data_IF_966725515881
#
_entry.id   IF_966725515881
#
_cell.length_a   1.000
_cell.length_b   1.000
_cell.length_c   1.000
_cell.angle_alpha   90.00
_cell.angle_beta   90.00
_cell.angle_gamma   90.00
#
_symmetry.space_group_name_H-M   'P 1'
#
loop_
_entity.id
_entity.type
_entity.pdbx_description
1 polymer ?
#
# COMPACT_ATOMS: atom_id res chain seq x y z
N UNK A 1 -2.78 0.69 22.74
CA UNK A 1 -3.98 0.90 22.70
C UNK A 1 -4.45 0.05 21.73
N UNK A 2 -5.63 -0.66 22.30
CA UNK A 2 -6.12 -2.17 21.19
C UNK A 2 -7.35 -1.60 19.96
N UNK A 3 -7.26 -2.06 18.74
CA UNK A 3 -7.89 -2.05 18.11
C UNK A 3 -8.74 -3.05 17.63
N UNK A 4 -10.17 -3.06 18.33
CA UNK A 4 -10.52 -4.68 17.73
C UNK A 4 -10.88 -4.98 16.29
N UNK A 5 -10.09 -5.99 16.02
CA UNK A 5 -10.57 -6.26 14.40
C UNK A 5 -9.67 -5.22 13.60
N UNK A 6 -8.67 -4.39 14.67
CA UNK A 6 -7.58 -4.21 13.32
C UNK A 6 -6.23 -4.44 14.04
N UNK A 7 -5.28 -4.87 13.32
CA UNK A 7 -3.63 -6.10 13.26
C UNK A 7 -3.22 -4.17 12.38
N UNK A 8 -2.48 -3.68 13.49
CA UNK A 8 -1.08 -2.86 13.36
C UNK A 8 0.19 -3.57 12.61
N UNK A 9 0.21 -3.22 11.18
CA UNK A 9 1.40 -3.66 10.54
C UNK A 9 2.61 -2.84 10.77
N UNK A 10 3.67 -3.23 11.11
CA UNK A 10 5.05 -2.67 11.08
C UNK A 10 5.70 -2.28 9.71
N UNK A 11 6.15 -0.79 9.69
CA UNK A 11 6.98 -0.32 8.76
C UNK A 11 8.18 -1.19 8.72
N UNK A 12 8.22 -2.05 7.29
CA UNK A 12 9.57 -3.16 7.64
C UNK A 12 10.68 -2.53 6.42
N UNK A 13 11.72 -2.79 6.65
CA UNK A 13 12.94 -2.23 5.61
C UNK A 13 11.90 -2.42 4.01
N UNK A 14 11.66 -4.11 3.94
CA UNK A 14 11.14 -4.31 2.33
C UNK A 14 9.94 -3.35 2.15
N UNK A 15 9.41 -2.90 2.95
CA UNK A 15 8.15 -1.97 2.31
C UNK A 15 8.97 -0.24 1.98
N UNK A 16 9.64 -0.48 2.96
CA UNK A 16 10.61 0.92 2.50
C UNK A 16 11.19 1.30 1.31
N UNK A 17 11.46 -0.20 1.08
CA UNK A 17 12.78 -0.10 -0.29
C UNK A 17 11.79 -0.22 -1.31
N UNK A 18 10.24 -1.05 -1.60
CA UNK A 18 9.40 -1.19 -2.33
C UNK A 18 8.71 0.26 -2.10
N UNK A 19 8.20 1.12 -1.30
CA UNK A 19 7.40 2.13 -1.71
C UNK A 19 8.64 2.74 -2.31
N UNK A 20 9.66 3.16 -2.96
CA UNK A 20 10.60 3.85 -3.54
C UNK A 20 10.55 3.56 -4.90
N UNK A 21 10.45 2.78 -5.30
CA UNK A 21 10.66 1.58 -7.09
C UNK A 21 9.24 1.35 -7.43
N UNK A 22 8.19 2.17 -7.24
CA UNK A 22 7.15 2.19 -7.90
C UNK A 22 7.24 2.77 -9.05
N UNK A 23 7.31 2.48 -9.70
CA UNK A 23 7.71 3.04 -11.61
C UNK A 23 6.33 3.94 -12.13
N UNK A 24 6.14 4.64 -12.06
CA UNK A 24 4.29 5.15 -13.09
C UNK A 24 3.38 5.59 -11.78
N UNK A 25 3.72 5.46 -10.69
CA UNK A 25 2.92 5.90 -9.70
C UNK A 25 3.14 6.99 -8.68
N UNK A 26 1.51 7.36 -8.10
CA UNK A 26 1.93 9.24 -7.32
C UNK A 26 3.23 9.61 -6.85
N UNK A 27 3.52 10.56 -6.74
CA UNK A 27 4.64 11.46 -5.90
C UNK A 27 4.30 11.63 -4.57
N UNK A 28 3.29 10.96 -4.33
CA UNK A 28 2.83 11.09 -2.47
C UNK A 28 3.93 9.79 -2.03
N UNK A 29 4.50 9.99 -0.69
CA UNK A 29 4.88 9.16 -0.19
C UNK A 29 4.41 7.86 0.32
N UNK A 30 3.34 8.78 1.13
CA UNK A 30 2.37 7.74 2.50
C UNK A 30 0.99 6.68 1.39
N UNK A 31 0.90 7.16 -0.29
CA UNK A 31 0.26 6.49 -0.94
C UNK A 31 1.64 5.17 -1.01
N UNK A 32 2.78 5.50 -1.86
CA UNK A 32 3.59 4.63 -2.05
C UNK A 32 4.20 3.60 -0.89
N UNK A 33 3.76 4.00 0.57
CA UNK A 33 4.15 3.55 1.42
C UNK A 33 2.51 2.19 2.00
N UNK A 34 1.86 2.84 1.86
CA UNK A 34 0.71 1.88 1.52
C UNK A 34 0.67 1.12 0.61
N UNK A 35 0.75 1.19 -0.79
CA UNK A 35 0.96 0.58 -2.12
C UNK A 35 2.04 -0.59 -2.17
N UNK A 36 3.01 -0.14 -1.49
CA UNK A 36 4.19 -1.25 -1.26
C UNK A 36 3.69 -2.43 0.37
N UNK A 37 2.99 -1.46 1.06
CA UNK A 37 2.72 -2.94 2.30
C UNK A 37 1.40 -3.71 1.58
N UNK A 38 0.82 -3.37 1.00
CA UNK A 38 -0.36 -4.31 0.36
C UNK A 38 0.78 -5.16 -0.60
N UNK A 39 1.22 -5.10 -1.54
CA UNK A 39 1.84 -5.74 -2.27
C UNK A 39 2.97 -6.80 -1.52
N UNK A 40 3.75 -6.21 -0.46
CA UNK A 40 4.82 -6.87 0.57
C UNK A 40 4.07 -8.03 1.12
N UNK A 41 2.60 -7.34 1.76
CA UNK A 41 2.01 -8.54 2.75
C UNK A 41 0.97 -9.52 1.66
N UNK A 42 0.78 -9.51 0.90
CA UNK A 42 0.27 -9.78 -0.77
C UNK A 42 -1.62 -9.56 -0.20
N UNK A 43 -1.72 -8.59 0.21
CA UNK A 43 -3.07 -8.59 0.47
C UNK A 43 -4.00 -7.49 -0.70
N UNK A 44 -5.48 -7.39 -0.60
CA UNK A 44 -5.52 -6.05 -1.42
C UNK A 44 -5.86 -5.08 -0.59
N UNK A 45 -5.85 -4.08 -1.28
CA UNK A 45 -5.96 -2.39 -0.76
C UNK A 45 -7.76 -2.16 -1.04
N UNK A 46 -8.04 -1.66 0.01
CA UNK A 46 -9.42 -1.20 -0.36
C UNK A 46 -9.10 0.50 -0.32
N UNK A 47 -9.62 1.20 -1.52
CA UNK A 47 -9.52 2.77 -1.15
C UNK A 47 -10.94 3.35 -2.04
N UNK A 48 -10.80 4.55 -1.84
CA UNK A 48 -11.59 4.97 -2.80
C UNK A 48 -10.57 6.40 -4.20
N UNK A 49 -9.25 6.20 -4.09
CA UNK A 49 -8.49 6.94 -4.79
C UNK A 49 -8.41 6.24 -6.04
N UNK A 50 -8.64 7.21 -7.13
CA UNK A 50 -8.73 6.46 -8.79
C UNK A 50 -7.54 6.10 -8.80
N UNK A 51 -6.56 7.35 -8.46
CA UNK A 51 -5.20 6.45 -9.14
C UNK A 51 -4.53 5.23 -8.43
N UNK A 52 -4.58 4.99 -6.96
CA UNK A 52 -4.33 3.43 -6.64
C UNK A 52 -5.16 2.31 -7.25
N UNK A 53 -6.41 2.83 -7.62
CA UNK A 53 -7.49 1.73 -8.13
C UNK A 53 -6.44 1.30 -9.82
N UNK A 54 -6.14 2.33 -10.33
CA UNK A 54 -6.05 2.34 -11.72
C UNK A 54 -4.40 2.30 -11.73
N UNK A 55 -3.92 1.37 -10.82
CA UNK A 55 -2.49 0.95 -10.45
C UNK A 55 -2.28 -0.33 -10.90
N UNK A 56 -1.85 -1.00 -11.73
CA UNK A 56 -1.95 -1.88 -12.07
C UNK A 56 -1.14 -2.99 -11.36
N UNK A 57 -0.05 -2.67 -10.23
CA UNK A 57 1.13 -3.24 -9.95
C UNK A 57 0.55 -3.45 -8.19
N UNK A 58 -1.02 -3.03 -7.94
CA UNK A 58 -1.70 -3.44 -6.64
C UNK A 58 -2.76 -4.52 -6.89
N UNK A 59 -3.09 -4.93 -6.37
CA UNK A 59 -4.60 -5.41 -6.37
C UNK A 59 -5.45 -4.91 -5.27
N UNK A 60 -6.81 -4.32 -6.11
CA UNK A 60 -7.64 -3.09 -4.79
C UNK A 60 -9.14 -4.03 -5.08
N UNK A 61 -9.66 -3.48 -4.43
CA UNK A 61 -10.69 -3.94 -3.94
C UNK A 61 -11.72 -2.30 -3.94
N UNK A 62 -13.05 -2.25 -4.61
CA UNK A 62 -13.89 -1.05 -4.61
C UNK A 62 -15.31 -1.04 -4.08
#
# INVERSE_FOLDING_TARGET
>A
MAYPGVQLLNLTLPIVIDSTQLSGFHTDPFDQIIVATARINGCPLLTADGKILDYPDVETLS
#
